data_IF_612419500898
#
_entry.id   IF_612419500898
#
_cell.length_a   1.000
_cell.length_b   1.000
_cell.length_c   1.000
_cell.angle_alpha   90.00
_cell.angle_beta   90.00
_cell.angle_gamma   90.00
#
_symmetry.space_group_name_H-M   'P 1'
#
loop_
_entity.id
_entity.type
_entity.pdbx_description
1 polymer ?
#
# COMPACT_ATOMS: atom_id res chain seq x y z
N UNK A 1 -22.55 -24.10 -7.21
CA UNK A 1 -22.34 -23.78 -5.74
C UNK A 1 -22.54 -22.33 -5.09
N UNK A 2 -23.35 -21.34 -5.12
CA UNK A 2 -23.47 -20.15 -4.88
C UNK A 2 -22.74 -19.46 -3.76
N UNK A 3 -21.89 -18.87 -3.67
CA UNK A 3 -21.42 -18.46 -2.51
C UNK A 3 -21.85 -17.66 -1.68
N UNK A 4 -22.82 -17.38 -0.49
CA UNK A 4 -23.57 -16.28 -0.06
C UNK A 4 -22.20 -15.03 0.22
N UNK A 5 -22.07 -14.37 -0.24
CA UNK A 5 -21.62 -12.78 -0.39
C UNK A 5 -22.09 -12.33 0.76
N UNK A 6 -21.45 -12.35 2.22
CA UNK A 6 -21.64 -11.66 3.52
C UNK A 6 -21.72 -10.38 3.12
N UNK A 7 -22.18 -9.49 2.93
CA UNK A 7 -22.26 -7.79 3.27
C UNK A 7 -21.67 -8.11 4.84
N UNK A 8 -20.72 -7.07 4.44
CA UNK A 8 -19.94 -6.27 5.70
C UNK A 8 -21.43 -6.12 6.57
N UNK A 9 -21.75 -6.77 8.00
CA UNK A 9 -22.29 -6.63 8.39
C UNK A 9 -21.96 -5.72 9.22
N UNK A 10 -22.84 -4.85 9.16
CA UNK A 10 -23.34 -3.44 10.02
C UNK A 10 -23.06 -3.63 11.13
N UNK A 11 -21.89 -3.73 12.27
CA UNK A 11 -21.81 -3.69 14.22
C UNK A 11 -22.48 -2.75 13.98
N UNK A 12 -23.78 -2.79 14.51
CA UNK A 12 -24.73 -1.82 15.49
C UNK A 12 -25.06 -2.54 16.65
N UNK A 13 -23.95 -2.15 17.92
CA UNK A 13 -24.11 -2.16 19.17
C UNK A 13 -25.07 -1.51 19.91
N UNK A 14 -26.22 -2.58 20.69
CA UNK A 14 -27.27 -2.34 21.35
C UNK A 14 -26.80 -1.33 22.66
N UNK A 15 -25.66 -2.04 22.76
CA UNK A 15 -25.59 -1.11 24.52
C UNK A 15 -23.71 -1.52 24.14
N UNK A 16 -23.46 -1.07 25.64
CA UNK A 16 -22.20 -0.96 26.16
C UNK A 16 -21.15 -2.19 25.97
N UNK A 17 -19.87 -2.47 25.69
CA UNK A 17 -19.53 -3.89 25.65
C UNK A 17 -18.08 -3.43 26.74
N UNK A 18 -17.59 -4.38 27.31
CA UNK A 18 -16.51 -4.27 27.93
C UNK A 18 -16.62 -3.90 30.02
N UNK A 19 -15.51 -3.56 30.54
CA UNK A 19 -15.67 -3.00 31.67
C UNK A 19 -16.55 -2.42 32.19
N UNK A 20 -17.46 -2.56 33.12
CA UNK A 20 -18.44 -1.93 33.13
C UNK A 20 -19.90 -1.85 33.12
N UNK A 21 -19.57 -2.19 31.31
CA UNK A 21 -20.33 -2.04 30.33
C UNK A 21 -22.24 -2.81 30.43
N UNK A 22 -22.87 -2.78 29.55
CA UNK A 22 -24.71 -3.52 30.14
C UNK A 22 -23.85 -5.04 29.54
N UNK A 23 -22.83 -5.19 28.42
CA UNK A 23 -22.58 -6.68 27.87
C UNK A 23 -23.24 -7.45 27.44
N UNK A 24 -24.59 -6.95 26.43
CA UNK A 24 -25.40 -8.22 25.98
C UNK A 24 -24.85 -9.41 25.49
N UNK A 25 -24.94 -10.47 25.74
CA UNK A 25 -24.23 -11.33 24.95
C UNK A 25 -24.62 -11.27 23.86
N UNK A 26 -24.99 -11.30 22.87
CA UNK A 26 -24.84 -10.68 21.41
C UNK A 26 -23.97 -9.79 20.74
N UNK A 27 -24.07 -8.11 21.55
CA UNK A 27 -22.86 -7.51 21.41
C UNK A 27 -21.40 -7.86 21.49
N UNK A 28 -21.52 -9.00 22.76
CA UNK A 28 -20.06 -9.50 23.18
C UNK A 28 -19.51 -9.90 22.00
N UNK A 29 -20.52 -11.17 21.84
CA UNK A 29 -20.40 -12.05 20.69
C UNK A 29 -19.78 -11.09 19.30
N UNK A 30 -20.57 -10.18 18.84
CA UNK A 30 -20.39 -9.86 17.83
C UNK A 30 -19.28 -9.35 17.70
N UNK A 31 -18.83 -8.56 18.68
CA UNK A 31 -17.13 -7.64 19.22
C UNK A 31 -16.24 -8.69 18.95
N UNK A 32 -16.23 -9.47 20.06
CA UNK A 32 -15.18 -11.06 20.02
C UNK A 32 -14.82 -11.20 18.23
N UNK A 33 -15.77 -11.31 17.56
CA UNK A 33 -15.79 -12.11 16.01
C UNK A 33 -15.26 -11.37 15.56
N UNK A 34 -15.22 -10.14 15.92
CA UNK A 34 -14.75 -8.92 14.63
C UNK A 34 -13.38 -8.79 15.16
N UNK A 35 -12.69 -8.82 16.60
CA UNK A 35 -12.08 -8.45 17.06
C UNK A 35 -11.06 -9.93 16.66
N UNK A 36 -11.18 -10.72 16.21
CA UNK A 36 -10.57 -12.14 15.69
C UNK A 36 -10.32 -12.09 14.63
N UNK A 37 -11.15 -11.77 13.84
CA UNK A 37 -11.24 -11.27 12.61
C UNK A 37 -10.44 -10.63 12.09
N UNK A 38 -10.15 -9.43 12.67
CA UNK A 38 -9.24 -8.12 12.80
C UNK A 38 -7.64 -8.51 13.21
N UNK A 39 -7.55 -10.00 13.46
CA UNK A 39 -6.58 -10.57 13.68
C UNK A 39 -5.44 -10.45 14.64
N UNK A 40 -6.67 -10.25 16.01
CA UNK A 40 -5.67 -10.56 17.32
C UNK A 40 -5.19 -11.41 17.74
N UNK A 41 -5.56 -12.48 17.95
CA UNK A 41 -4.30 -13.76 18.01
C UNK A 41 -2.90 -13.95 17.21
N UNK A 42 -2.98 -13.15 15.76
CA UNK A 42 -1.85 -13.11 14.88
C UNK A 42 -1.08 -12.43 15.40
N UNK A 43 -1.39 -11.51 15.67
CA UNK A 43 -0.40 -10.00 16.19
C UNK A 43 -0.27 -10.35 17.78
N UNK A 44 -1.04 -10.93 18.78
CA UNK A 44 -0.78 -11.09 20.19
C UNK A 44 -0.22 -12.36 20.56
N UNK A 45 -0.23 -13.50 19.55
CA UNK A 45 -0.01 -14.63 20.22
C UNK A 45 -1.04 -15.47 21.14
N UNK A 46 -2.75 -14.26 21.84
CA UNK A 46 -3.43 -14.50 22.75
C UNK A 46 -4.63 -15.12 21.94
N UNK A 47 -5.38 -16.04 22.70
CA UNK A 47 -6.84 -16.45 21.89
C UNK A 47 -7.75 -15.89 22.32
N UNK A 48 -8.82 -15.62 21.72
CA UNK A 48 -10.10 -14.65 22.18
C UNK A 48 -11.08 -16.03 21.77
N UNK A 49 -12.39 -16.23 22.34
CA UNK A 49 -13.23 -16.90 22.31
C UNK A 49 -14.52 -15.89 21.92
N UNK A 50 -15.41 -16.36 20.88
CA UNK A 50 -16.32 -15.59 20.31
C UNK A 50 -17.52 -16.47 21.02
N UNK A 51 -18.01 -16.36 22.70
CA UNK A 51 -18.68 -17.07 23.32
C UNK A 51 -19.84 -16.43 24.26
N UNK A 52 -19.73 -14.70 23.57
CA UNK A 52 -20.41 -14.08 24.12
C UNK A 52 -20.68 -13.56 25.44
N UNK A 53 -19.33 -13.73 26.08
CA UNK A 53 -19.12 -13.37 27.95
C UNK A 53 -18.07 -12.28 27.64
N UNK A 54 -18.35 -11.74 28.46
CA UNK A 54 -17.15 -10.57 28.59
C UNK A 54 -16.25 -10.73 29.62
N UNK A 55 -15.32 -11.24 29.39
CA UNK A 55 -14.28 -11.87 30.79
C UNK A 55 -12.99 -11.37 30.56
N UNK A 56 -12.10 -11.21 31.22
CA UNK A 56 -10.46 -10.77 31.32
C UNK A 56 -9.67 -10.71 30.10
N UNK A 57 -10.25 -11.41 28.46
CA UNK A 57 -9.30 -11.71 27.78
C UNK A 57 -10.63 -11.14 26.76
N UNK A 58 -11.61 -10.77 26.38
CA UNK A 58 -12.67 -9.93 26.17
C UNK A 58 -12.26 -8.20 26.55
N UNK A 59 -12.15 -8.20 27.41
CA UNK A 59 -11.71 -6.36 28.29
C UNK A 59 -10.07 -6.16 27.59
N UNK A 60 -8.91 -7.38 27.75
CA UNK A 60 -7.41 -7.22 27.43
C UNK A 60 -7.82 -7.10 26.00
N UNK A 61 -8.23 -7.67 25.19
CA UNK A 61 -8.38 -7.44 23.96
C UNK A 61 -9.61 -6.31 23.32
N UNK A 62 -10.09 -5.30 23.88
CA UNK A 62 -10.46 -4.20 23.89
C UNK A 62 -9.64 -2.96 24.09
N UNK A 63 -8.86 -3.54 25.01
CA UNK A 63 -7.92 -2.31 25.56
C UNK A 63 -7.03 -2.47 24.91
N UNK A 64 -6.52 -3.65 24.49
CA UNK A 64 -5.23 -3.82 23.40
C UNK A 64 -6.03 -2.77 22.11
N UNK A 65 -6.85 -2.99 21.44
CA UNK A 65 -7.38 -2.47 20.29
C UNK A 65 -7.46 -0.72 20.34
N UNK A 66 -8.27 -0.56 21.25
CA UNK A 66 -7.81 1.24 21.84
C UNK A 66 -6.30 2.01 21.94
N UNK A 67 -5.84 1.14 22.56
CA UNK A 67 -4.11 1.09 22.30
C UNK A 67 -3.41 1.24 20.98
N UNK A 68 -4.06 0.18 20.23
CA UNK A 68 -3.80 0.29 18.67
C UNK A 68 -4.15 1.88 18.37
N UNK A 69 -5.42 2.14 18.35
CA UNK A 69 -6.17 2.90 17.77
C UNK A 69 -5.71 4.31 18.24
N UNK A 70 -4.93 4.30 19.21
CA UNK A 70 -4.88 5.64 19.75
C UNK A 70 -5.84 6.45 20.92
N UNK A 71 -6.51 4.95 21.09
CA UNK A 71 -7.61 5.99 22.07
C UNK A 71 -7.47 5.83 23.73
N UNK A 72 -8.42 6.25 24.28
CA UNK A 72 -8.03 5.85 25.83
C UNK A 72 -8.12 4.00 25.99
N UNK A 73 -7.51 3.57 26.94
CA UNK A 73 -7.31 2.00 27.23
C UNK A 73 -8.72 1.95 28.23
N UNK A 74 -9.21 2.59 28.13
CA UNK A 74 -10.70 2.03 29.60
C UNK A 74 -11.19 0.78 29.54
N UNK A 75 -11.23 0.28 28.48
CA UNK A 75 -11.83 -1.35 28.29
C UNK A 75 -13.08 -1.31 28.09
N UNK A 76 -13.82 -0.09 27.85
CA UNK A 76 -15.32 0.29 27.56
C UNK A 76 -15.55 0.70 26.07
N UNK A 77 -16.50 -0.34 25.43
CA UNK A 77 -16.79 0.14 23.68
C UNK A 77 -18.18 0.70 23.99
N UNK A 78 -18.67 1.87 23.88
CA UNK A 78 -19.89 2.47 24.03
C UNK A 78 -20.70 2.31 22.24
N UNK A 79 -22.23 2.37 22.25
CA UNK A 79 -22.54 2.35 20.26
C UNK A 79 -22.12 3.33 20.04
N UNK A 80 -21.55 4.49 20.48
CA UNK A 80 -21.33 5.45 19.75
C UNK A 80 -20.05 5.90 19.62
N UNK A 81 -18.75 4.64 19.77
CA UNK A 81 -17.82 4.85 19.44
C UNK A 81 -17.33 4.49 18.15
N UNK A 82 -17.96 5.11 16.96
CA UNK A 82 -17.92 4.55 15.40
C UNK A 82 -16.34 4.16 15.02
N UNK A 83 -15.51 5.16 15.50
CA UNK A 83 -13.57 4.77 15.37
C UNK A 83 -13.86 3.60 15.14
N UNK A 84 -13.74 2.99 16.56
CA UNK A 84 -13.42 1.76 16.71
C UNK A 84 -14.03 0.69 15.88
N UNK A 85 -15.34 0.54 16.30
CA UNK A 85 -16.15 0.12 15.35
C UNK A 85 -15.83 -0.25 13.96
N UNK A 86 -15.75 0.98 12.68
CA UNK A 86 -15.31 1.19 12.25
C UNK A 86 -13.90 0.54 11.70
N UNK A 87 -13.22 1.11 12.35
CA UNK A 87 -11.52 0.60 12.07
C UNK A 87 -11.62 -1.39 12.35
N UNK A 88 -12.88 -1.92 13.25
CA UNK A 88 -12.86 -2.90 13.27
C UNK A 88 -13.76 -3.70 12.06
N UNK A 89 -14.66 -3.16 11.87
CA UNK A 89 -15.69 -3.23 10.50
C UNK A 89 -14.38 -3.39 9.16
N UNK A 90 -13.64 -2.23 9.21
CA UNK A 90 -12.79 -2.34 8.27
C UNK A 90 -11.60 -3.33 8.10
N UNK A 91 -11.42 -3.64 9.25
CA UNK A 91 -10.25 -5.19 9.30
C UNK A 91 -10.48 -6.09 8.25
N UNK A 92 -9.21 -6.50 7.37
CA UNK A 92 -9.24 -7.69 6.96
C UNK A 92 -8.06 -8.62 7.11
N UNK A 93 -8.49 -9.87 6.65
CA UNK A 93 -7.31 -10.72 7.28
C UNK A 93 -6.46 -10.70 5.89
N UNK A 94 -5.08 -10.40 5.52
CA UNK A 94 -4.54 -10.47 4.60
C UNK A 94 -4.72 -12.00 3.50
N UNK A 95 -5.23 -13.07 4.07
CA UNK A 95 -5.40 -14.04 2.83
C UNK A 95 -6.82 -14.12 2.51
N UNK A 96 -7.58 -13.23 2.92
CA UNK A 96 -9.14 -13.46 2.27
C UNK A 96 -9.43 -12.12 1.21
N UNK A 97 -9.82 -12.65 -0.12
CA UNK A 97 -9.90 -11.93 -1.08
C UNK A 97 -11.02 -11.76 -1.82
N UNK A 98 -12.13 -11.07 -2.17
CA UNK A 98 -12.88 -10.94 -3.08
C UNK A 98 -12.32 -11.02 -4.67
N UNK A 99 -12.87 -11.92 -5.49
CA UNK A 99 -12.93 -11.69 -6.81
C UNK A 99 -13.25 -10.25 -7.08
N UNK A 100 -12.73 -9.32 -7.34
CA UNK A 100 -13.26 -8.35 -8.13
C UNK A 100 -12.94 -7.89 -9.29
N UNK A 101 -13.66 -7.77 -10.35
CA UNK A 101 -13.37 -7.80 -11.90
C UNK A 101 -14.07 -6.42 -11.93
N UNK A 102 -13.16 -5.34 -12.20
CA UNK A 102 -13.25 -3.90 -12.81
C UNK A 102 -12.39 -4.15 -13.90
N UNK A 103 -12.79 -2.84 -14.95
CA UNK A 103 -11.76 -2.80 -15.69
C UNK A 103 -10.59 -2.20 -15.22
N UNK A 104 -8.93 -2.30 -16.20
CA UNK A 104 -7.88 -1.79 -16.26
C UNK A 104 -7.75 -0.48 -15.44
N UNK A 105 -7.12 -0.36 -14.41
CA UNK A 105 -7.00 0.58 -13.80
C UNK A 105 -6.02 1.85 -14.39
N UNK A 106 -6.39 3.06 -14.46
CA UNK A 106 -5.72 4.22 -15.59
C UNK A 106 -5.01 5.22 -14.24
N UNK A 107 -3.86 5.63 -14.52
CA UNK A 107 -3.76 6.83 -14.14
C UNK A 107 -3.37 8.05 -15.21
N UNK A 108 -3.75 9.22 -14.65
CA UNK A 108 -2.99 10.35 -15.64
C UNK A 108 -1.54 9.99 -16.23
N UNK A 109 -0.52 9.88 -15.33
CA UNK A 109 1.11 9.95 -16.10
C UNK A 109 1.96 8.24 -15.27
N UNK A 110 2.35 7.95 -15.99
CA UNK A 110 3.73 6.96 -15.35
C UNK A 110 2.77 6.21 -15.14
N UNK A 111 1.35 5.28 -16.48
CA UNK A 111 0.95 3.96 -16.68
C UNK A 111 1.68 2.97 -16.36
N UNK A 112 2.70 2.76 -17.70
CA UNK A 112 3.82 1.68 -17.25
C UNK A 112 4.27 1.28 -15.78
N UNK A 113 4.89 2.70 -15.12
CA UNK A 113 5.11 2.71 -13.49
C UNK A 113 3.77 1.78 -12.88
N UNK A 114 2.89 2.43 -12.90
CA UNK A 114 2.04 1.96 -11.89
C UNK A 114 1.38 0.37 -12.19
N UNK A 115 1.09 0.15 -13.89
CA UNK A 115 1.32 -1.03 -14.28
C UNK A 115 2.24 -2.47 -13.43
N UNK A 116 3.20 -1.95 -13.24
CA UNK A 116 4.51 -2.68 -12.85
C UNK A 116 4.96 -2.67 -11.42
N UNK A 117 4.05 -1.66 -11.06
CA UNK A 117 4.61 -1.93 -9.34
C UNK A 117 3.16 -2.18 -8.70
N UNK A 118 3.47 -3.17 -7.79
CA UNK A 118 2.35 -4.43 -6.95
C UNK A 118 1.49 -5.25 -7.70
N UNK A 119 0.72 -5.51 -7.20
CA UNK A 119 -0.54 -6.37 -7.92
C UNK A 119 -2.00 -6.32 -6.98
N UNK A 120 -2.85 -5.95 -7.80
CA UNK A 120 -4.04 -5.88 -7.15
C UNK A 120 -4.78 -7.09 -7.56
N UNK A 121 -6.68 -6.80 -7.17
CA UNK A 121 -7.35 -7.65 -7.96
C UNK A 121 -8.23 -7.85 -9.27
N UNK A 122 -7.27 -7.06 -9.95
CA UNK A 122 -7.10 -6.99 -11.24
C UNK A 122 -6.07 -7.93 -11.89
N UNK A 123 -4.83 -7.80 -11.44
CA UNK A 123 -3.65 -7.98 -11.92
C UNK A 123 -3.05 -9.38 -11.39
N UNK A 124 -4.12 -9.54 -9.90
CA UNK A 124 -3.04 -10.58 -9.28
C UNK A 124 -3.92 -12.02 -10.17
N UNK A 125 -3.19 -12.66 -10.68
CA UNK A 125 -3.59 -14.16 -10.96
C UNK A 125 -4.01 -15.27 -10.13
N UNK A 126 -3.38 -14.55 -8.96
CA UNK A 126 -3.50 -16.04 -7.86
C UNK A 126 -3.22 -14.94 -6.29
N UNK A 127 -4.78 -14.49 -5.66
CA UNK A 127 -4.60 -13.66 -4.98
C UNK A 127 -4.02 -14.39 -3.73
N UNK A 128 -4.47 -15.63 -3.44
CA UNK A 128 -4.14 -16.37 -2.58
C UNK A 128 -3.25 -17.06 -2.19
N UNK A 129 -2.05 -17.19 -3.05
CA UNK A 129 -0.59 -17.55 -2.97
C UNK A 129 -0.21 -16.65 -1.25
N UNK A 130 0.85 -17.04 -1.04
CA UNK A 130 1.65 -16.46 0.32
C UNK A 130 2.12 -15.92 -0.25
N UNK A 131 3.27 -15.77 -1.42
CA UNK A 131 4.07 -14.40 -1.90
C UNK A 131 3.86 -13.71 -2.45
N UNK A 132 2.45 -13.62 -2.70
CA UNK A 132 1.86 -12.24 -4.03
C UNK A 132 1.42 -10.88 -2.79
N UNK A 133 1.52 -11.30 -1.75
CA UNK A 133 0.96 -10.82 -0.44
C UNK A 133 2.06 -9.21 -0.11
N UNK A 134 3.26 -9.58 -0.62
CA UNK A 134 4.17 -8.81 -0.25
C UNK A 134 4.24 -7.29 -1.40
N UNK A 135 3.51 -7.43 -1.98
CA UNK A 135 3.40 -6.67 -3.31
C UNK A 135 1.71 -6.09 -3.38
N UNK A 136 1.03 -6.66 -2.72
CA UNK A 136 -0.52 -6.64 -2.73
C UNK A 136 -0.93 -5.09 -2.15
N UNK A 137 -1.54 -4.51 -3.18
CA UNK A 137 -1.84 -2.70 -3.23
C UNK A 137 -2.30 -2.18 -2.68
N UNK A 138 -3.54 -3.14 -1.96
CA UNK A 138 -4.68 -2.34 -1.50
C UNK A 138 -4.55 -2.93 0.06
N UNK A 139 -3.24 -3.48 0.65
CA UNK A 139 -2.87 -3.80 2.13
C UNK A 139 -1.74 -3.06 2.22
N UNK A 140 -1.02 -2.53 3.71
CA UNK A 140 -0.01 -2.34 4.40
C UNK A 140 0.52 -3.45 4.16
N UNK A 141 1.93 -3.38 3.15
CA UNK A 141 2.67 -4.94 3.47
C UNK A 141 4.12 -4.24 3.72
N UNK A 142 5.18 -5.44 3.32
CA UNK A 142 6.92 -5.21 3.51
C UNK A 142 7.33 -6.35 2.39
N UNK A 143 8.00 -5.21 1.24
CA UNK A 143 8.39 -6.09 -0.22
C UNK A 143 9.99 -6.95 0.44
N UNK A 144 9.82 -7.80 1.85
CA UNK A 144 10.66 -8.50 2.63
C UNK A 144 12.62 -8.03 1.97
N UNK A 145 12.77 -6.98 2.23
CA UNK A 145 13.87 -5.90 1.86
C UNK A 145 14.61 -5.64 3.36
N UNK A 146 15.91 -5.25 3.34
CA UNK A 146 16.44 -5.01 4.61
C UNK A 146 16.49 -3.22 4.80
N UNK A 147 16.27 -2.95 3.32
CA UNK A 147 16.33 -1.32 2.82
C UNK A 147 15.12 -0.81 3.20
N UNK A 148 13.55 -1.91 2.82
CA UNK A 148 12.27 -1.05 2.62
C UNK A 148 11.89 -1.19 3.64
N UNK A 149 11.13 0.00 3.83
CA UNK A 149 9.91 0.45 5.06
C UNK A 149 8.32 -0.52 4.71
N UNK A 150 7.57 0.42 5.48
CA UNK A 150 6.05 -0.32 5.28
C UNK A 150 5.63 -0.02 3.88
N UNK A 151 4.77 -0.37 3.41
CA UNK A 151 4.77 0.21 1.83
C UNK A 151 3.07 0.14 1.97
N UNK A 152 2.56 0.88 1.09
CA UNK A 152 1.50 0.75 0.62
C UNK A 152 1.02 1.50 -0.97
N UNK A 153 -0.32 0.75 -1.36
CA UNK A 153 -0.08 1.46 -3.01
C UNK A 153 0.54 0.38 -3.93
N UNK A 154 1.06 1.62 -4.67
CA UNK A 154 2.08 0.96 -5.92
C UNK A 154 3.27 1.60 -5.41
N UNK A 155 4.08 1.13 -4.32
CA UNK A 155 5.14 2.03 -3.80
C UNK A 155 5.39 2.70 -2.97
N UNK A 156 4.19 3.55 -2.36
CA UNK A 156 4.37 4.45 -1.62
C UNK A 156 4.97 4.09 -0.03
N UNK A 157 6.28 4.10 -0.07
CA UNK A 157 7.36 3.52 1.08
C UNK A 157 7.74 4.68 1.66
N UNK A 158 6.71 3.77 3.19
CA UNK A 158 7.33 5.08 4.51
C UNK A 158 8.27 5.04 5.16
N UNK A 159 8.85 4.19 4.88
CA UNK A 159 10.59 3.74 5.50
C UNK A 159 11.53 5.07 5.78
N UNK A 160 11.41 6.27 4.55
CA UNK A 160 12.23 7.18 4.67
C UNK A 160 11.23 8.66 4.87
N UNK A 161 10.03 8.67 5.58
CA UNK A 161 8.70 9.54 5.34
C UNK A 161 8.64 9.58 7.02
N UNK A 162 8.55 11.21 7.23
CA UNK A 162 7.97 11.31 8.50
C UNK A 162 6.45 11.18 8.77
N UNK A 163 5.77 10.98 9.99
CA UNK A 163 4.50 10.49 10.47
C UNK A 163 3.53 11.99 9.77
N UNK A 164 4.47 13.10 9.77
CA UNK A 164 3.19 14.05 9.95
C UNK A 164 2.93 14.23 7.99
N UNK A 165 4.22 13.41 7.03
CA UNK A 165 4.29 13.73 6.34
C UNK A 165 3.26 12.40 5.21
N UNK A 166 3.46 11.12 5.94
CA UNK A 166 2.56 10.12 5.96
C UNK A 166 1.34 10.37 5.66
N UNK A 167 0.98 10.88 7.07
CA UNK A 167 -0.30 10.88 7.27
C UNK A 167 -1.35 12.03 6.54
N UNK A 168 -0.78 13.19 6.19
CA UNK A 168 -0.99 14.02 5.32
C UNK A 168 -1.18 13.85 3.91
N UNK A 169 -0.43 13.09 3.24
CA UNK A 169 -0.61 12.18 2.18
C UNK A 169 -1.57 11.14 2.01
N UNK A 170 -1.51 10.44 3.06
CA UNK A 170 -3.08 9.24 2.78
C UNK A 170 -4.06 10.27 3.21
N UNK A 171 -4.18 11.20 3.96
CA UNK A 171 -5.45 11.78 4.05
C UNK A 171 -5.67 12.67 2.24
N UNK A 172 -5.23 13.16 2.04
CA UNK A 172 -5.07 13.30 0.76
C UNK A 172 -5.23 12.71 -0.43
N UNK A 173 -4.82 11.01 -0.38
CA UNK A 173 -5.73 10.21 -1.09
C UNK A 173 -6.73 9.49 -0.85
N UNK A 174 -7.70 10.12 0.30
CA UNK A 174 -8.77 10.31 0.46
C UNK A 174 -8.70 8.51 1.61
N UNK A 175 -7.63 8.79 1.88
CA UNK A 175 -7.82 7.20 3.25
C UNK A 175 -8.11 7.93 4.48
N UNK A 176 -9.07 6.94 5.13
CA UNK A 176 -9.66 7.27 6.58
C UNK A 176 -8.60 7.61 7.18
N UNK A 177 -9.57 8.64 8.08
CA UNK A 177 -8.29 9.33 8.85
C UNK A 177 -7.31 8.22 10.49
N UNK A 178 -8.49 7.11 10.77
CA UNK A 178 -7.89 6.11 11.56
C UNK A 178 -6.57 5.16 11.00
N UNK A 179 -6.83 5.19 9.38
CA UNK A 179 -6.04 4.53 8.72
C UNK A 179 -4.80 5.71 8.43
N UNK A 180 -4.98 6.58 8.10
CA UNK A 180 -3.58 7.30 7.81
C UNK A 180 -2.96 7.92 9.37
N UNK A 181 -3.56 7.84 10.91
CA UNK A 181 -3.02 7.75 11.93
C UNK A 181 -2.62 6.10 12.25
N UNK A 182 -2.68 5.08 11.80
CA UNK A 182 -1.81 4.14 11.99
C UNK A 182 -1.28 3.83 11.23
N UNK A 183 -1.32 3.66 9.92
CA UNK A 183 0.09 4.17 9.16
C UNK A 183 1.34 5.10 9.20
N UNK A 184 0.86 6.26 9.73
CA UNK A 184 2.25 7.55 10.42
C UNK A 184 2.60 6.73 11.50
N UNK A 185 2.17 5.82 12.26
CA UNK A 185 3.09 5.58 13.20
C UNK A 185 4.27 4.59 12.77
N UNK A 186 4.31 3.90 11.40
CA UNK A 186 5.70 3.34 10.62
C UNK A 186 6.77 4.19 9.93
N UNK A 187 6.30 5.44 10.43
CA UNK A 187 7.36 6.43 10.04
C UNK A 187 8.83 5.81 10.48
N UNK A 188 9.61 5.71 9.55
CA UNK A 188 11.38 5.66 9.33
C UNK A 188 11.36 4.34 9.83
N UNK A 189 10.20 3.58 9.83
CA UNK A 189 10.44 1.65 10.00
C UNK A 189 11.00 1.19 8.97
N UNK A 190 12.27 0.18 8.72
CA UNK A 190 12.75 -0.52 8.02
C UNK A 190 12.93 -2.05 8.27
N UNK A 191 13.05 -2.98 7.43
CA UNK A 191 13.20 -4.32 7.78
C UNK A 191 12.42 -4.97 8.83
N UNK A 192 13.26 -5.98 9.38
CA UNK A 192 12.36 -6.81 10.85
C UNK A 192 11.19 -5.93 11.43
N UNK A 193 11.36 -4.61 11.63
CA UNK A 193 10.62 -3.51 12.27
C UNK A 193 9.48 -3.12 11.12
N UNK A 194 9.31 -2.92 9.85
CA UNK A 194 8.58 -2.98 9.19
C UNK A 194 7.47 -4.34 8.86
N UNK A 195 8.32 -5.26 8.57
CA UNK A 195 7.68 -6.91 9.05
C UNK A 195 6.95 -6.75 10.18
N UNK A 196 7.03 -6.16 11.54
CA UNK A 196 6.47 -6.41 12.58
C UNK A 196 5.47 -5.71 12.63
N UNK A 197 5.48 -4.06 12.18
CA UNK A 197 4.65 -3.49 12.25
C UNK A 197 3.18 -4.31 10.69
N UNK A 198 3.89 -4.55 9.94
CA UNK A 198 2.60 -4.89 8.81
C UNK A 198 1.88 -6.27 9.52
N UNK A 199 2.60 -6.84 10.62
CA UNK A 199 1.90 -8.16 11.27
C UNK A 199 0.90 -7.97 12.26
N UNK A 200 1.33 -6.73 13.12
CA UNK A 200 0.64 -6.36 14.26
C UNK A 200 -0.80 -5.16 13.39
N UNK A 201 -0.42 -4.22 12.58
CA UNK A 201 -1.24 -3.30 12.36
C UNK A 201 -2.25 -3.36 10.59
N UNK A 202 -1.30 -4.42 9.87
CA UNK A 202 -1.82 -4.41 8.67
C UNK A 202 -3.29 -5.27 8.61
N UNK A 203 -3.74 -5.99 9.19
CA UNK A 203 -5.25 -6.79 9.56
C UNK A 203 -6.23 -5.04 10.34
N UNK A 204 -5.92 -4.85 11.06
CA UNK A 204 -6.85 -3.38 11.85
C UNK A 204 -6.70 -2.36 10.14
N UNK A 205 -5.86 -2.00 9.44
CA UNK A 205 -5.78 -1.27 9.01
C UNK A 205 -6.57 -1.25 8.06
N UNK A 206 -6.81 -2.88 7.20
CA UNK A 206 -7.27 -3.36 6.28
C UNK A 206 -6.85 -2.97 4.92
N UNK A 207 -8.09 -2.70 3.69
CA UNK A 207 -7.89 -2.39 2.64
C UNK A 207 -8.39 -1.09 2.58
N UNK A 208 -7.17 -0.64 1.28
CA UNK A 208 -7.63 0.64 0.14
C UNK A 208 -8.44 0.40 -0.75
N UNK A 209 -9.12 1.13 -1.36
CA UNK A 209 -10.11 1.18 -2.69
C UNK A 209 -8.87 1.59 -3.94
N UNK A 210 -9.40 1.52 -5.28
CA UNK A 210 -8.81 1.24 -6.24
C UNK A 210 -8.88 2.60 -6.41
N UNK A 211 -9.44 3.53 -6.02
CA UNK A 211 -9.57 5.07 -6.29
C UNK A 211 -8.46 5.60 -5.26
N UNK A 212 -8.55 5.36 -3.93
CA UNK A 212 -7.48 5.46 -3.48
C UNK A 212 -6.34 5.12 -3.51
N UNK A 213 -6.01 3.85 -4.34
CA UNK A 213 -4.60 3.37 -4.92
C UNK A 213 -4.59 4.57 -5.86
N UNK A 214 -4.66 4.54 -7.03
CA UNK A 214 -4.82 5.56 -7.92
C UNK A 214 -4.33 6.70 -7.80
N UNK A 215 -5.19 7.57 -6.56
CA UNK A 215 -4.78 8.65 -6.19
C UNK A 215 -3.74 8.89 -5.40
N UNK A 216 -3.04 7.63 -4.30
CA UNK A 216 -1.91 7.85 -3.44
C UNK A 216 -0.71 7.67 -4.58
N UNK A 217 -0.88 6.72 -5.67
CA UNK A 217 0.22 6.48 -6.76
C UNK A 217 0.45 8.11 -7.24
N UNK A 218 -1.03 9.08 -8.06
CA UNK A 218 -0.73 10.41 -8.16
C UNK A 218 0.19 11.21 -7.81
N UNK A 219 -0.05 10.98 -6.20
CA UNK A 219 0.64 12.03 -5.23
C UNK A 219 2.07 11.96 -5.59
N UNK A 220 2.22 10.22 -5.13
CA UNK A 220 3.45 10.31 -4.60
C UNK A 220 5.05 10.20 -5.86
N UNK A 221 4.10 9.85 -7.56
CA UNK A 221 4.83 9.87 -8.81
C UNK A 221 5.06 11.03 -9.61
N UNK A 222 4.80 12.29 -8.43
CA UNK A 222 4.67 14.14 -8.94
C UNK A 222 6.68 13.55 -8.81
N UNK A 223 6.79 13.58 -7.56
CA UNK A 223 8.35 13.95 -6.95
C UNK A 223 9.25 13.22 -8.06
N UNK A 224 8.75 11.90 -8.32
CA UNK A 224 9.90 10.94 -9.63
C UNK A 224 9.87 11.65 -11.13
N UNK A 225 8.38 12.03 -11.31
CA UNK A 225 8.53 12.92 -12.59
C UNK A 225 8.83 14.34 -12.81
N UNK A 226 8.85 15.12 -11.46
CA UNK A 226 9.80 16.49 -11.01
C UNK A 226 11.33 16.17 -11.17
N UNK A 227 11.70 14.94 -10.67
CA UNK A 227 13.01 14.89 -10.66
C UNK A 227 14.06 14.36 -11.53
N UNK A 228 12.73 13.63 -12.89
CA UNK A 228 13.45 12.65 -14.28
C UNK A 228 13.47 14.41 -15.25
N UNK A 229 12.24 14.91 -15.06
CA UNK A 229 12.64 16.60 -15.50
C UNK A 229 13.51 17.16 -15.36
N UNK A 230 13.93 17.48 -14.14
CA UNK A 230 15.56 18.28 -13.52
C UNK A 230 16.59 17.70 -14.21
N UNK A 231 16.70 16.01 -13.93
CA UNK A 231 18.06 15.39 -14.38
C UNK A 231 17.88 15.88 -16.46
N UNK A 232 16.93 15.57 -16.83
CA UNK A 232 16.61 15.83 -18.31
C UNK A 232 17.36 16.68 -18.41
N UNK A 233 16.73 17.82 -18.28
CA UNK A 233 16.97 19.16 -18.77
C UNK A 233 18.70 19.92 -18.27
N UNK A 234 19.04 19.24 -17.38
CA UNK A 234 20.38 19.20 -16.79
C UNK A 234 21.38 18.89 -17.78
N UNK A 235 20.78 18.04 -18.18
CA UNK A 235 21.89 17.14 -19.31
C UNK A 235 21.33 17.58 -20.70
N UNK A 236 20.09 17.96 -20.95
CA UNK A 236 19.88 19.12 -22.00
C UNK A 236 20.86 19.74 -22.33
N UNK A 237 20.60 20.70 -21.58
CA UNK A 237 21.63 22.33 -21.71
C UNK A 237 23.31 22.24 -21.76
N UNK A 238 23.65 20.67 -21.23
CA UNK A 238 24.92 20.72 -21.54
C UNK A 238 25.59 19.88 -22.77
N UNK A 239 23.97 19.66 -23.69
CA UNK A 239 24.37 18.79 -25.29
C UNK A 239 23.70 19.63 -26.17
N UNK A 240 23.38 20.65 -25.73
CA UNK A 240 22.98 22.01 -26.45
C UNK A 240 21.99 20.95 -27.74
N UNK A 241 20.71 19.84 -26.97
CA UNK A 241 19.79 19.16 -27.58
C UNK A 241 18.67 19.91 -27.99
N UNK A 242 18.07 19.53 -29.06
CA UNK A 242 16.47 20.60 -29.15
C UNK A 242 15.76 19.59 -28.55
N UNK A 243 15.73 18.29 -28.31
CA UNK A 243 14.46 17.48 -27.85
C UNK A 243 14.27 17.79 -26.68
N UNK A 244 12.77 18.35 -26.61
CA UNK A 244 12.17 19.00 -25.04
C UNK A 244 11.81 17.66 -24.40
N UNK A 245 11.47 18.30 -22.96
CA UNK A 245 10.34 17.32 -22.45
C UNK A 245 9.52 16.96 -23.02
N UNK A 246 8.74 17.76 -23.72
CA UNK A 246 7.06 17.75 -24.17
C UNK A 246 7.33 16.90 -25.57
N UNK A 247 8.40 17.27 -25.93
CA UNK A 247 8.42 16.61 -27.49
C UNK A 247 9.27 14.91 -27.37
N UNK A 248 9.50 14.73 -26.21
CA UNK A 248 10.20 13.43 -25.59
C UNK A 248 8.69 12.15 -25.93
N UNK A 249 9.41 11.23 -26.88
CA UNK A 249 8.38 10.08 -26.82
C UNK A 249 8.16 9.37 -25.86
N UNK A 250 6.21 9.50 -25.40
CA UNK A 250 5.58 9.07 -24.22
C UNK A 250 6.18 7.70 -23.61
N UNK A 251 6.50 6.66 -24.74
CA UNK A 251 6.74 5.46 -24.43
C UNK A 251 8.62 5.65 -23.37
N UNK A 252 9.34 6.57 -23.69
CA UNK A 252 10.63 6.82 -23.55
C UNK A 252 10.63 7.42 -22.29
N UNK A 253 9.76 8.49 -22.14
CA UNK A 253 9.15 9.40 -20.99
C UNK A 253 8.99 8.29 -19.61
N UNK A 254 7.93 7.79 -19.82
CA UNK A 254 7.38 6.21 -19.48
C UNK A 254 8.47 5.13 -18.46
N UNK A 255 9.21 4.96 -19.13
CA UNK A 255 10.31 3.94 -19.03
C UNK A 255 11.31 4.93 -18.38
N UNK A 256 11.68 6.15 -18.47
CA UNK A 256 12.87 6.86 -18.04
C UNK A 256 12.55 6.87 -16.39
N UNK A 257 11.08 7.87 -16.36
CA UNK A 257 10.50 7.58 -15.31
C UNK A 257 10.33 6.40 -14.31
N UNK A 258 9.89 5.65 -14.72
CA UNK A 258 10.13 4.18 -13.91
C UNK A 258 11.14 3.91 -13.98
N UNK A 259 12.50 4.22 -14.25
CA UNK A 259 13.88 3.65 -14.07
C UNK A 259 14.07 4.44 -12.42
N UNK A 260 14.02 5.75 -12.40
CA UNK A 260 13.95 6.35 -11.26
C UNK A 260 13.61 5.99 -10.00
N UNK A 261 12.15 5.74 -10.50
CA UNK A 261 11.08 5.20 -9.62
C UNK A 261 11.89 4.19 -8.76
N UNK A 262 12.64 2.94 -9.74
CA UNK A 262 13.19 1.58 -9.10
C UNK A 262 14.36 2.26 -8.22
N UNK A 263 14.74 3.47 -8.55
CA UNK A 263 16.20 4.00 -7.81
C UNK A 263 17.32 3.41 -8.61
N UNK A 264 17.23 3.53 -10.22
CA UNK A 264 18.19 2.86 -11.11
C UNK A 264 19.49 3.71 -11.00
N UNK A 265 20.69 4.34 -10.70
CA UNK A 265 21.41 4.97 -10.07
C UNK A 265 21.66 5.62 -11.49
N UNK A 266 21.86 5.27 -12.98
CA UNK A 266 22.18 5.70 -14.22
C UNK A 266 21.33 7.06 -14.99
N UNK A 267 20.63 7.34 -14.38
CA UNK A 267 19.44 8.08 -14.38
C UNK A 267 19.86 9.33 -15.26
N UNK A 268 21.09 10.02 -14.89
CA UNK A 268 22.18 11.03 -15.96
C UNK A 268 22.07 10.00 -17.00
N UNK A 269 22.74 9.07 -16.98
CA UNK A 269 23.06 8.85 -18.47
C UNK A 269 21.98 7.82 -19.28
N UNK A 270 21.35 7.56 -18.90
CA UNK A 270 19.48 7.22 -19.57
C UNK A 270 19.04 8.30 -20.20
N UNK A 271 19.01 9.56 -19.42
CA UNK A 271 18.71 11.08 -19.96
C UNK A 271 19.54 11.32 -21.41
N UNK A 272 21.25 10.85 -20.93
CA UNK A 272 21.89 11.51 -22.27
C UNK A 272 21.45 10.40 -23.57
N UNK A 273 21.02 9.01 -23.30
CA UNK A 273 20.68 8.40 -24.51
C UNK A 273 19.43 8.81 -25.18
N UNK A 274 18.34 9.44 -24.47
CA UNK A 274 17.26 9.87 -25.02
C UNK A 274 17.62 11.14 -25.96
N UNK A 275 18.70 12.06 -25.29
CA UNK A 275 18.68 12.92 -25.83
C UNK A 275 19.53 13.02 -26.95
N UNK A 276 20.23 11.84 -27.64
CA UNK A 276 21.20 11.57 -28.69
C UNK A 276 19.91 11.19 -29.74
N UNK A 277 18.21 10.96 -29.58
CA UNK A 277 17.57 10.40 -30.51
C UNK A 277 17.51 8.65 -30.90
N UNK A 278 18.25 8.28 -29.95
CA UNK A 278 19.05 7.00 -30.54
C UNK A 278 18.30 5.54 -29.79
N UNK A 279 17.36 5.12 -30.51
CA UNK A 279 16.89 4.04 -29.55
C UNK A 279 17.62 2.70 -29.88
N UNK A 280 18.62 2.69 -30.50
CA UNK A 280 19.51 1.47 -30.63
C UNK A 280 20.38 1.37 -29.49
N UNK A 281 20.73 2.45 -28.95
CA UNK A 281 21.23 2.54 -27.63
C UNK A 281 20.69 2.95 -26.59
N UNK A 282 19.38 3.23 -26.51
CA UNK A 282 18.69 2.83 -25.41
C UNK A 282 18.47 1.47 -25.23
N UNK A 283 17.90 1.20 -26.26
CA UNK A 283 17.72 -0.78 -26.29
C UNK A 283 19.11 -1.40 -25.61
N UNK A 284 20.10 -1.12 -25.81
CA UNK A 284 21.01 -1.70 -25.56
C UNK A 284 21.79 -1.28 -24.42
N UNK A 285 21.69 -0.12 -23.91
CA UNK A 285 21.46 0.32 -22.79
C UNK A 285 20.46 -0.26 -21.83
N UNK A 286 19.55 -1.01 -21.86
CA UNK A 286 18.40 -1.58 -21.27
C UNK A 286 18.81 -3.27 -21.03
N UNK A 287 19.59 -3.33 -21.64
CA UNK A 287 20.05 -4.60 -22.12
C UNK A 287 21.01 -5.14 -21.05
N UNK A 288 22.25 -4.01 -20.98
CA UNK A 288 23.62 -4.49 -20.56
C UNK A 288 24.34 -3.79 -19.76
N UNK A 289 23.89 -2.32 -19.06
CA UNK A 289 23.68 -1.61 -17.89
C UNK A 289 23.64 -2.02 -16.45
N UNK A 290 24.68 -2.42 -16.14
CA UNK A 290 25.20 -3.55 -14.59
C UNK A 290 24.00 -2.84 -13.43
N UNK A 291 23.10 -1.37 -13.54
CA UNK A 291 22.53 -1.02 -12.91
C UNK A 291 21.24 -1.35 -12.88
N UNK A 292 20.58 -1.48 -14.46
CA UNK A 292 19.91 -1.96 -15.04
C UNK A 292 19.63 -3.48 -14.54
N UNK A 293 21.04 -4.43 -14.86
CA UNK A 293 20.99 -5.42 -14.61
C UNK A 293 20.30 -6.40 -13.26
N UNK A 294 20.39 -5.60 -12.13
CA UNK A 294 19.45 -6.20 -10.97
C UNK A 294 18.13 -5.91 -10.77
N UNK A 295 17.34 -5.25 -12.25
CA UNK A 295 16.20 -5.25 -12.66
C UNK A 295 15.89 -5.73 -13.64
N UNK A 296 16.77 -7.10 -14.34
CA UNK A 296 16.24 -7.53 -15.53
C UNK A 296 15.15 -7.59 -15.85
N UNK A 297 14.21 -8.34 -14.89
CA UNK A 297 12.31 -8.92 -15.32
C UNK A 297 12.19 -7.46 -15.60
N UNK A 298 12.45 -6.22 -14.88
CA UNK A 298 11.46 -5.36 -15.40
C UNK A 298 12.31 -4.57 -16.53
N UNK A 299 13.65 -4.54 -17.16
CA UNK A 299 13.94 -4.35 -18.02
C UNK A 299 13.53 -5.09 -19.82
N UNK A 300 13.29 -6.30 -19.24
CA UNK A 300 12.61 -7.12 -20.07
C UNK A 300 10.87 -5.76 -20.90
N UNK A 301 10.53 -5.82 -19.81
CA UNK A 301 9.27 -5.02 -19.93
C UNK A 301 9.41 -3.89 -20.86
N UNK A 302 10.85 -3.30 -20.73
CA UNK A 302 10.51 -1.93 -20.78
C UNK A 302 10.70 -2.26 -21.85
N UNK A 303 11.95 -3.25 -22.40
CA UNK A 303 12.25 -3.05 -24.32
C UNK A 303 11.02 -3.57 -24.85
N UNK A 304 9.90 -4.52 -24.39
CA UNK A 304 8.77 -4.66 -24.86
C UNK A 304 7.92 -3.36 -25.27
N UNK A 305 7.87 -2.79 -24.24
CA UNK A 305 6.43 -1.22 -24.46
C UNK A 305 7.70 -0.42 -25.30
N UNK A 306 8.77 -0.56 -25.04
CA UNK A 306 9.53 0.32 -26.42
C UNK A 306 9.61 0.01 -28.12
N UNK A 307 9.52 -1.64 -27.90
CA UNK A 307 9.94 -1.45 -29.44
C UNK A 307 8.14 -1.64 -30.04
N UNK A 308 7.27 -1.39 -29.23
CA UNK A 308 5.85 -1.46 -30.03
C UNK A 308 5.37 -0.14 -30.20
N UNK A 309 6.29 0.83 -30.74
CA UNK A 309 6.33 2.22 -30.85
C UNK A 309 6.46 1.71 -33.03
#
# INVERSE_FOLDING_TARGET
MKRNYHEPRVLRLKSSVGICGVNYVDDVKALQVMMMEAGYQAATGRTLKADGRCNNETNEAIIWYQRLLTLSPSGLIQPMDQWFLEALKNARQPLWRPMVSSGPLQVREAQFTFDNEGADYITATDPFRPHPYHWFSHILHWPNSAASGVTLGRGYDMGNRSSGEIFATLRQAGIEEYKAILASKAAFLKGRNAASFVKVYGPLFGEITHQQQITLFEIAIQFYISEAKRIFNGRKARMMSAITWEKMRVRLKDIYIDSLYQGCESAGEFARLILLDDLKSVRLYLKTDRAQMNSHGRNLKRLVYINAL
#
